data_IF_598353038531
#
_entry.id   IF_598353038531
#
_cell.length_a   1.000
_cell.length_b   1.000
_cell.length_c   1.000
_cell.angle_alpha   90.00
_cell.angle_beta   90.00
_cell.angle_gamma   90.00
#
_symmetry.space_group_name_H-M   'P 1'
#
loop_
_entity.id
_entity.type
_entity.pdbx_description
1 polymer ?
#
# COMPACT_ATOMS: atom_id res chain seq x y z
N UNK A 1 2.30 -11.42 -12.80
CA UNK A 1 2.66 -12.11 -11.74
C UNK A 1 2.01 -12.41 -10.65
N UNK A 2 1.70 -13.08 -9.72
CA UNK A 2 0.99 -12.41 -8.18
C UNK A 2 1.88 -13.31 -6.97
N UNK A 3 2.08 -12.31 -6.07
CA UNK A 3 2.46 -12.81 -5.00
C UNK A 3 1.48 -12.67 -3.53
N UNK A 4 1.45 -13.50 -2.39
CA UNK A 4 1.11 -13.21 -1.44
C UNK A 4 1.45 -12.44 -0.41
N UNK A 5 0.93 -11.76 -0.06
CA UNK A 5 2.00 -10.91 1.27
C UNK A 5 0.98 -10.76 2.63
N UNK A 6 1.87 -10.73 3.67
CA UNK A 6 1.28 -10.64 4.81
C UNK A 6 1.98 -9.51 5.85
N UNK A 7 1.14 -8.59 5.52
CA UNK A 7 1.92 -7.38 6.34
C UNK A 7 1.35 -7.25 7.78
N UNK A 8 2.26 -7.11 8.86
CA UNK A 8 2.56 -7.22 10.15
C UNK A 8 2.70 -5.81 10.51
N UNK A 9 1.85 -5.23 11.96
CA UNK A 9 2.96 -4.08 12.61
C UNK A 9 3.12 -4.53 13.55
N UNK A 10 4.47 -4.52 14.12
CA UNK A 10 5.19 -5.12 15.37
C UNK A 10 4.74 -4.16 16.22
N UNK A 11 5.41 -4.62 17.84
CA UNK A 11 5.25 -3.94 18.93
C UNK A 11 5.66 -2.29 18.99
N UNK A 12 6.75 -1.74 18.20
CA UNK A 12 7.45 -0.49 18.03
C UNK A 12 6.76 0.06 16.87
N UNK A 13 5.46 -0.69 15.75
CA UNK A 13 4.91 0.31 15.28
C UNK A 13 3.69 1.30 15.60
N UNK A 14 3.34 0.80 17.03
CA UNK A 14 2.57 1.41 18.01
C UNK A 14 2.13 2.87 18.57
N UNK A 15 3.27 3.30 18.76
CA UNK A 15 3.90 4.32 19.36
C UNK A 15 3.61 5.06 18.08
N UNK A 16 4.46 5.27 17.35
CA UNK A 16 4.47 5.90 15.79
C UNK A 16 2.79 6.10 15.15
N UNK A 17 1.80 4.82 15.49
CA UNK A 17 0.18 5.30 15.01
C UNK A 17 -0.34 5.58 15.96
N UNK A 18 -0.09 6.05 17.59
CA UNK A 18 -0.67 6.98 17.88
C UNK A 18 -0.36 8.17 17.98
N UNK A 19 1.21 8.37 17.73
CA UNK A 19 1.67 9.87 17.33
C UNK A 19 1.16 10.45 15.85
N UNK A 20 1.42 9.37 15.03
CA UNK A 20 0.80 9.96 13.41
C UNK A 20 -0.87 10.24 13.12
N UNK A 21 -1.46 9.13 14.16
CA UNK A 21 -3.31 9.42 13.80
C UNK A 21 -3.65 10.32 14.99
N UNK A 22 -3.00 10.87 16.15
CA UNK A 22 -3.39 11.57 17.03
C UNK A 22 -4.26 10.72 18.27
N UNK A 23 -4.18 9.56 17.97
CA UNK A 23 -4.58 8.79 18.82
C UNK A 23 -4.20 9.19 20.60
N UNK A 24 -4.80 8.84 21.92
CA UNK A 24 -3.83 8.72 23.05
C UNK A 24 -3.73 7.98 23.06
N UNK A 25 -2.64 7.71 23.92
CA UNK A 25 -2.22 6.30 24.24
C UNK A 25 -3.07 5.21 25.36
N UNK A 26 -4.44 5.67 25.87
CA UNK A 26 -5.25 5.46 26.49
C UNK A 26 -5.92 4.70 25.68
N UNK A 27 -6.12 4.73 24.13
CA UNK A 27 -7.35 4.52 23.51
C UNK A 27 -6.07 2.91 22.72
N UNK A 28 -4.94 2.81 22.97
CA UNK A 28 -4.45 1.59 22.17
C UNK A 28 -4.65 -0.01 22.52
N UNK A 29 -5.20 0.14 24.22
CA UNK A 29 -5.84 -1.43 23.90
C UNK A 29 -7.14 -1.62 22.92
N UNK A 30 -8.06 -0.62 22.70
CA UNK A 30 -9.12 -0.90 21.38
C UNK A 30 -8.47 -1.02 19.69
N UNK A 31 -7.18 -0.15 20.08
CA UNK A 31 -6.83 -0.17 18.59
C UNK A 31 -6.42 -1.29 18.50
N UNK A 32 -5.58 -2.22 19.07
CA UNK A 32 -5.29 -3.44 19.25
C UNK A 32 -5.87 -4.35 19.05
N UNK A 33 -7.47 -4.13 19.64
CA UNK A 33 -8.40 -5.08 19.45
C UNK A 33 -8.91 -4.94 18.26
N UNK A 34 -9.05 -4.11 17.72
CA UNK A 34 -9.68 -3.63 16.22
C UNK A 34 -8.82 -4.11 15.64
N UNK A 35 -7.52 -4.31 15.31
CA UNK A 35 -6.41 -4.62 14.62
C UNK A 35 -5.99 -6.35 14.94
N UNK A 36 -6.75 -7.33 15.95
CA UNK A 36 -6.96 -8.37 15.94
C UNK A 36 -7.85 -8.87 15.22
N UNK A 37 -9.08 -8.12 15.25
CA UNK A 37 -10.31 -8.28 14.54
C UNK A 37 -9.86 -8.37 13.01
N UNK A 38 -9.20 -7.37 12.70
CA UNK A 38 -8.83 -7.47 11.04
C UNK A 38 -7.59 -8.23 10.29
N UNK A 39 -7.46 -8.59 11.20
CA UNK A 39 -5.79 -9.88 10.40
C UNK A 39 -6.59 -10.85 9.52
N UNK A 40 -7.27 -11.48 10.51
CA UNK A 40 -8.21 -12.72 9.68
C UNK A 40 -9.17 -12.73 8.75
N UNK A 41 -9.23 -11.43 8.46
CA UNK A 41 -9.96 -10.22 7.49
C UNK A 41 -8.91 -9.82 5.88
N UNK A 42 -7.66 -9.94 6.21
CA UNK A 42 -7.02 -9.44 5.35
C UNK A 42 -6.58 -10.42 4.27
N UNK A 43 -6.43 -10.07 2.96
CA UNK A 43 -6.13 -10.67 2.02
C UNK A 43 -5.26 -10.20 1.17
N UNK A 44 -4.48 -10.38 1.51
CA UNK A 44 -3.14 -9.02 0.99
C UNK A 44 -2.51 -10.05 -0.33
N UNK A 45 -2.46 -8.84 -1.59
CA UNK A 45 -1.81 -9.42 -2.68
C UNK A 45 -0.69 -8.12 -3.70
N UNK A 46 0.32 -9.04 -4.13
CA UNK A 46 0.88 -8.16 -5.07
C UNK A 46 0.31 -8.99 -6.50
N UNK A 47 0.06 -7.89 -7.43
CA UNK A 47 0.10 -8.21 -8.90
C UNK A 47 1.07 -7.22 -9.69
N UNK A 48 2.15 -7.83 -10.12
CA UNK A 48 3.22 -7.64 -10.87
C UNK A 48 3.71 -7.44 -12.05
N UNK A 49 4.49 -6.88 -13.01
CA UNK A 49 5.37 -7.43 -13.60
C UNK A 49 6.61 -6.63 -13.53
N UNK A 50 7.66 -7.51 -14.39
CA UNK A 50 9.06 -7.03 -14.30
C UNK A 50 9.55 -6.27 -15.53
N UNK A 51 8.33 -6.64 -16.83
CA UNK A 51 8.57 -6.04 -18.03
C UNK A 51 8.86 -4.78 -18.46
N UNK A 52 9.53 -4.44 -19.44
CA UNK A 52 10.33 -2.91 -19.08
C UNK A 52 9.19 -2.25 -20.59
N UNK A 53 7.90 -2.46 -20.18
CA UNK A 53 6.78 -2.27 -21.52
C UNK A 53 5.91 -0.61 -21.79
N UNK A 54 5.88 -0.17 -20.54
CA UNK A 54 5.14 1.22 -20.25
C UNK A 54 5.98 2.01 -20.89
N UNK A 55 5.79 2.88 -21.72
CA UNK A 55 6.35 3.91 -22.30
C UNK A 55 6.80 4.73 -22.12
N UNK A 56 5.94 5.49 -21.04
CA UNK A 56 6.54 6.26 -20.23
C UNK A 56 7.31 6.50 -19.14
N UNK A 57 7.97 5.22 -18.99
CA UNK A 57 9.12 5.39 -17.63
C UNK A 57 10.24 5.39 -18.55
N UNK A 58 11.06 5.58 -18.12
CA UNK A 58 12.29 6.23 -18.68
C UNK A 58 13.43 5.57 -18.30
N UNK A 59 13.38 4.88 -17.22
CA UNK A 59 14.46 3.85 -16.47
C UNK A 59 14.53 2.55 -17.16
N UNK A 60 15.86 2.15 -17.40
CA UNK A 60 16.33 0.99 -17.41
C UNK A 60 15.88 -0.23 -17.27
N UNK A 61 15.99 0.02 -15.48
CA UNK A 61 14.73 -1.00 -14.78
C UNK A 61 14.05 -0.53 -14.24
N UNK A 62 12.57 -1.20 -13.99
CA UNK A 62 11.74 -0.89 -13.48
C UNK A 62 10.93 -2.15 -13.03
N UNK A 63 9.93 -2.30 -12.28
CA UNK A 63 8.67 -3.25 -11.84
C UNK A 63 7.79 -2.01 -11.96
N UNK A 64 6.16 -2.54 -12.15
CA UNK A 64 4.94 -1.66 -11.71
C UNK A 64 4.17 -3.17 -10.95
N UNK A 65 3.02 -2.64 -10.01
CA UNK A 65 2.34 -3.50 -10.09
C UNK A 65 1.09 -2.92 -8.89
N UNK A 66 0.22 -3.39 -8.78
CA UNK A 66 -0.90 -3.63 -7.67
C UNK A 66 -0.77 -4.32 -6.15
N UNK A 67 -0.72 -3.40 -5.20
CA UNK A 67 -0.48 -3.93 -3.89
C UNK A 67 -2.05 -3.91 -3.26
N UNK A 68 -2.52 -4.58 -3.04
CA UNK A 68 -3.84 -4.30 -2.09
C UNK A 68 -3.83 -5.50 -0.35
N UNK A 69 -5.00 -4.82 0.29
CA UNK A 69 -5.28 -5.47 1.45
C UNK A 69 -6.00 -6.34 1.47
N UNK A 70 -6.89 -6.35 0.49
CA UNK A 70 -7.97 -7.29 -0.19
C UNK A 70 -9.31 -6.84 0.39
N UNK A 71 -10.46 -6.96 0.22
CA UNK A 71 -12.41 -6.18 0.95
C UNK A 71 -12.70 -6.31 2.27
N UNK A 72 -11.58 -7.18 2.96
CA UNK A 72 -12.05 -7.02 4.70
C UNK A 72 -11.64 -5.91 5.41
N UNK A 73 -10.81 -4.74 4.65
CA UNK A 73 -10.73 -4.10 5.33
C UNK A 73 -12.13 -2.73 4.95
N UNK A 74 -12.42 -2.91 3.93
CA UNK A 74 -13.70 -1.96 3.70
C UNK A 74 -15.05 -2.82 3.99
N UNK A 75 -15.06 -4.16 4.32
CA UNK A 75 -16.26 -4.89 5.06
C UNK A 75 -16.12 -4.08 6.52
N UNK A 76 -15.11 -4.10 6.98
CA UNK A 76 -15.14 -4.26 8.58
C UNK A 76 -15.55 -2.78 8.65
N UNK A 77 -14.66 -1.60 7.89
CA UNK A 77 -15.09 -0.30 8.01
C UNK A 77 -16.72 0.22 7.83
N UNK A 78 -17.17 -0.72 6.98
CA UNK A 78 -18.81 -0.70 6.97
C UNK A 78 -19.53 -0.72 7.85
N UNK A 79 -18.87 -2.44 8.43
CA UNK A 79 -19.70 -2.92 9.44
C UNK A 79 -20.14 -1.93 10.57
N UNK A 80 -18.50 -0.95 10.89
CA UNK A 80 -18.34 -0.08 12.13
C UNK A 80 -19.63 1.34 11.76
N UNK A 81 -19.76 1.50 10.35
CA UNK A 81 -20.28 2.55 10.30
C UNK A 81 -21.58 2.33 10.42
N UNK A 82 -22.47 1.15 10.30
CA UNK A 82 -23.55 0.53 10.07
C UNK A 82 -24.29 0.55 11.45
N UNK A 83 -23.59 0.54 12.50
CA UNK A 83 -23.76 0.10 13.92
C UNK A 83 -23.29 1.50 14.33
N UNK A 84 -23.24 2.90 13.91
CA UNK A 84 -22.77 4.11 14.14
C UNK A 84 -21.53 4.24 14.81
N UNK A 85 -20.42 3.33 14.82
CA UNK A 85 -19.52 3.03 15.28
C UNK A 85 -18.31 3.89 14.63
N UNK A 86 -18.47 5.32 14.53
CA UNK A 86 -17.48 5.88 13.85
C UNK A 86 -15.92 6.08 13.78
N UNK A 87 -15.79 6.31 15.14
CA UNK A 87 -14.27 5.81 15.88
C UNK A 87 -13.47 4.50 15.24
N UNK A 88 -14.06 3.66 15.41
CA UNK A 88 -13.60 2.20 15.17
C UNK A 88 -13.35 2.25 13.77
N UNK A 89 -14.45 2.76 13.06
CA UNK A 89 -14.83 3.19 11.21
C UNK A 89 -13.34 3.53 10.98
N UNK A 90 -13.03 4.67 11.54
CA UNK A 90 -11.34 5.73 11.62
C UNK A 90 -10.60 4.61 11.96
N UNK A 91 -10.21 4.13 13.20
CA UNK A 91 -8.93 3.05 13.46
C UNK A 91 -8.65 2.16 12.44
N UNK A 92 -9.69 1.41 11.42
CA UNK A 92 -9.74 0.51 10.73
C UNK A 92 -9.44 1.20 9.56
N UNK A 93 -9.03 2.49 9.34
CA UNK A 93 -9.02 3.11 8.06
C UNK A 93 -7.78 3.19 8.47
N UNK A 94 -7.18 3.93 9.24
CA UNK A 94 -5.55 4.52 9.93
C UNK A 94 -4.65 3.07 10.04
N UNK A 95 -5.32 1.66 10.60
CA UNK A 95 -4.37 0.83 10.61
C UNK A 95 -3.97 0.01 8.98
N UNK A 96 -5.48 0.05 8.53
CA UNK A 96 -4.91 -0.06 6.95
C UNK A 96 -3.82 1.10 6.62
N UNK A 97 -4.17 1.30 6.42
CA UNK A 97 -3.02 2.86 5.70
C UNK A 97 -1.36 2.33 6.30
N UNK A 98 -1.22 2.67 7.67
CA UNK A 98 0.39 1.36 7.85
C UNK A 98 0.46 0.06 7.59
N UNK A 99 -0.89 -0.73 8.00
CA UNK A 99 -0.49 -1.96 6.84
C UNK A 99 -0.01 -1.83 4.91
N UNK A 100 -0.76 -1.23 4.54
CA UNK A 100 -0.41 -1.10 3.36
C UNK A 100 0.86 -0.10 3.19
N UNK A 101 1.39 0.44 3.84
CA UNK A 101 3.40 1.08 3.52
C UNK A 101 3.64 -0.44 4.24
N UNK A 102 3.37 -1.32 4.78
CA UNK A 102 3.97 -2.60 5.67
C UNK A 102 4.22 -3.78 4.41
N UNK A 103 2.56 -3.55 3.33
CA UNK A 103 3.12 -4.03 2.22
C UNK A 103 3.47 -3.90 1.13
N UNK A 104 3.97 -2.58 0.78
CA UNK A 104 4.37 -2.10 0.14
C UNK A 104 6.31 -2.35 -0.01
N UNK A 105 6.50 -2.02 1.65
CA UNK A 105 7.90 -2.83 1.88
C UNK A 105 7.92 -4.31 1.71
N UNK A 106 7.40 -4.97 1.97
CA UNK A 106 7.15 -6.67 1.76
C UNK A 106 7.42 -6.97 0.36
N UNK A 107 6.70 -6.03 -0.79
CA UNK A 107 6.57 -6.24 -2.39
C UNK A 107 8.03 -5.69 -2.51
N UNK A 108 8.44 -4.65 -2.27
CA UNK A 108 9.95 -4.14 -3.18
C UNK A 108 11.01 -5.15 -2.84
N UNK A 109 10.52 -5.84 -2.00
CA UNK A 109 11.70 -7.06 -1.14
C UNK A 109 11.52 -8.14 -2.20
N UNK A 110 10.17 -8.60 -2.71
CA UNK A 110 9.76 -9.44 -3.54
C UNK A 110 10.43 -9.20 -4.36
N UNK A 111 10.09 -8.16 -5.33
CA UNK A 111 10.61 -7.79 -6.38
C UNK A 111 12.21 -8.10 -6.78
N UNK A 112 13.06 -7.05 -5.67
CA UNK A 112 14.52 -6.98 -5.59
C UNK A 112 15.07 -8.70 -5.58
N UNK A 113 14.04 -9.88 -4.93
CA UNK A 113 14.94 -10.59 -4.71
C UNK A 113 14.84 -11.41 -6.08
N UNK A 114 13.50 -11.61 -6.81
CA UNK A 114 13.24 -11.64 -8.19
C UNK A 114 13.87 -11.12 -9.33
N UNK A 115 14.42 -9.87 -9.55
CA UNK A 115 14.74 -9.74 -10.20
C UNK A 115 16.58 -9.65 -10.09
N UNK A 116 16.73 -9.70 -8.59
CA UNK A 116 18.26 -9.47 -8.65
C UNK A 116 18.93 -8.04 -8.77
N UNK A 117 18.14 -7.00 -8.61
CA UNK A 117 18.24 -5.98 -8.71
C UNK A 117 17.73 -5.29 -7.00
N UNK A 118 18.51 -4.02 -7.17
CA UNK A 118 18.37 -3.17 -5.56
C UNK A 118 17.38 -1.97 -6.01
N UNK A 119 16.06 -1.43 -5.30
CA UNK A 119 15.27 -0.61 -5.32
C UNK A 119 15.53 0.78 -5.09
N UNK A 120 15.72 1.73 -5.97
CA UNK A 120 16.09 2.98 -5.74
C UNK A 120 15.02 4.14 -5.31
N UNK A 121 14.19 3.68 -6.03
CA UNK A 121 12.63 4.86 -5.66
C UNK A 121 11.25 3.60 -5.61
N UNK A 122 10.21 4.01 -5.33
CA UNK A 122 9.08 3.84 -5.30
C UNK A 122 8.38 4.94 -5.48
N UNK A 123 7.32 4.90 -6.63
CA UNK A 123 6.94 5.67 -7.21
C UNK A 123 5.13 5.26 -7.32
N UNK A 124 4.36 6.32 -7.13
CA UNK A 124 2.84 5.76 -7.10
C UNK A 124 2.17 6.84 -7.78
N UNK A 125 1.21 6.09 -8.96
CA UNK A 125 0.06 6.37 -9.91
C UNK A 125 -0.64 8.00 -9.17
N UNK A 126 -0.56 8.66 -10.22
CA UNK A 126 -1.13 10.14 -9.84
C UNK A 126 -0.20 11.07 -9.13
N UNK A 127 0.77 10.80 -8.36
CA UNK A 127 2.01 11.62 -7.88
C UNK A 127 3.17 12.30 -9.17
N UNK A 128 4.23 11.06 -9.04
CA UNK A 128 5.24 11.05 -10.44
C UNK A 128 4.84 10.83 -11.79
N UNK A 129 3.58 9.44 -11.60
CA UNK A 129 3.48 8.94 -12.96
C UNK A 129 1.47 9.36 -13.29
N UNK A 130 1.45 9.94 -14.74
CA UNK A 130 -0.21 9.58 -14.84
C UNK A 130 -0.85 8.86 -14.70
N UNK A 131 -1.98 9.23 -13.93
CA UNK A 131 -3.31 8.17 -13.88
C UNK A 131 -3.71 7.31 -15.24
N UNK A 132 -3.53 8.20 -16.42
CA UNK A 132 -3.92 7.87 -17.56
C UNK A 132 -3.19 6.25 -17.95
N UNK A 133 -2.05 5.62 -17.28
CA UNK A 133 -1.27 4.54 -16.54
C UNK A 133 -2.18 3.21 -16.57
N UNK A 134 -2.85 3.75 -15.49
CA UNK A 134 -4.02 2.55 -14.74
C UNK A 134 -4.41 1.44 -15.97
N UNK A 135 -4.84 2.06 -16.99
CA UNK A 135 -5.97 1.34 -17.64
C UNK A 135 -5.02 0.08 -18.04
N UNK A 136 -3.95 0.63 -18.80
CA UNK A 136 -2.47 -0.05 -19.66
C UNK A 136 -2.00 -1.70 -18.46
N UNK A 137 -1.81 -0.73 -17.31
CA UNK A 137 -1.03 -1.52 -16.12
C UNK A 137 -2.54 -2.56 -16.16
N UNK A 138 -3.51 -2.41 -15.57
CA UNK A 138 -4.63 -3.15 -15.12
C UNK A 138 -5.05 -4.03 -16.34
N UNK A 139 -4.79 -4.00 -17.67
CA UNK A 139 -5.60 -4.83 -18.26
C UNK A 139 -3.95 -5.74 -18.75
N UNK A 140 -2.81 -5.61 -18.26
CA UNK A 140 -1.45 -6.22 -18.93
C UNK A 140 -1.58 -7.16 -17.65
N UNK A 141 -1.52 -6.57 -15.84
CA UNK A 141 -1.88 -7.72 -14.84
C UNK A 141 -3.02 -8.32 -14.59
N UNK A 142 -4.04 -7.83 -15.47
CA UNK A 142 -5.33 -8.68 -15.11
C UNK A 142 -5.61 -9.77 -14.21
N UNK A 143 -5.66 -8.63 -12.49
CA UNK A 143 -5.68 -9.07 -11.07
C UNK A 143 -7.27 -9.83 -11.16
N UNK A 144 -7.06 -10.68 -10.80
CA UNK A 144 -8.54 -11.51 -10.16
C UNK A 144 -9.29 -11.00 -8.86
N UNK A 145 -8.56 -10.37 -8.24
CA UNK A 145 -9.14 -9.91 -6.60
C UNK A 145 -9.32 -7.95 -6.97
N UNK A 146 -9.20 -7.67 -7.83
CA UNK A 146 -9.00 -5.60 -7.76
C UNK A 146 -9.94 -5.78 -9.09
N UNK A 147 -10.74 -5.25 -9.05
CA UNK A 147 -11.94 -4.42 -9.91
C UNK A 147 -11.19 -2.90 -10.22
N UNK A 148 -11.15 -2.65 -11.37
CA UNK A 148 -11.29 -1.70 -12.05
C UNK A 148 -13.06 -0.62 -12.18
N UNK A 149 -12.95 0.05 -11.35
CA UNK A 149 -14.30 1.10 -12.03
C UNK A 149 -14.74 2.03 -12.82
N UNK A 150 -15.61 2.39 -13.56
CA UNK A 150 -15.79 3.39 -14.20
C UNK A 150 -15.10 4.80 -14.34
N UNK A 151 -15.45 5.45 -12.31
CA UNK A 151 -14.72 6.15 -12.24
C UNK A 151 -13.02 6.36 -12.11
N UNK A 152 -12.75 5.28 -12.50
CA UNK A 152 -10.93 4.94 -12.50
C UNK A 152 -10.70 4.39 -11.02
N UNK A 153 -11.48 4.61 -10.48
CA UNK A 153 -11.44 3.95 -8.80
C UNK A 153 -10.83 2.34 -9.15
N UNK A 154 -10.00 2.09 -7.74
CA UNK A 154 -9.79 0.87 -7.89
C UNK A 154 -10.16 -0.04 -6.38
N UNK A 155 -10.97 -1.35 -6.49
CA UNK A 155 -11.55 -1.64 -5.66
C UNK A 155 -10.74 -3.15 -5.24
N UNK A 156 -10.66 -3.49 -3.77
CA UNK A 156 -10.73 -2.81 -2.51
C UNK A 156 -10.11 -1.57 -2.70
N UNK A 157 -10.78 -0.86 -1.58
CA UNK A 157 -9.93 0.86 -1.66
C UNK A 157 -8.89 0.87 -1.34
N UNK A 158 -7.93 -0.25 -0.33
CA UNK A 158 -6.89 -0.52 -0.08
C UNK A 158 -6.45 -1.03 -1.34
N UNK A 159 -6.29 -0.49 -2.59
CA UNK A 159 -5.48 -0.76 -3.38
C UNK A 159 -4.61 0.00 -3.75
N UNK A 160 -3.13 -0.10 -4.42
CA UNK A 160 -2.57 1.44 -4.52
C UNK A 160 -1.69 0.70 -5.50
N UNK A 161 -1.44 1.62 -7.22
CA UNK A 161 -0.53 1.41 -7.84
C UNK A 161 0.91 1.63 -7.94
N UNK A 162 1.82 0.40 -8.24
CA UNK A 162 3.10 1.63 -7.74
C UNK A 162 4.05 1.00 -9.12
N UNK A 163 4.96 2.16 -9.25
CA UNK A 163 6.05 1.63 -10.08
C UNK A 163 7.43 1.86 -9.41
N UNK A 164 8.41 1.16 -9.49
CA UNK A 164 9.59 0.44 -8.41
C UNK A 164 10.67 0.59 -9.48
N UNK A 165 11.63 1.37 -8.76
CA UNK A 165 12.31 2.07 -10.29
C UNK A 165 13.74 0.96 -9.36
N UNK A 166 14.63 0.47 -10.07
CA UNK A 166 15.48 -0.52 -9.33
C UNK A 166 17.15 -0.24 -10.30
N UNK A 167 18.01 -0.98 -9.84
CA UNK A 167 19.54 -0.26 -10.26
C UNK A 167 20.30 -1.99 -9.82
N UNK A 168 21.15 -1.86 -10.73
CA UNK A 168 22.01 -2.70 -10.05
C UNK A 168 23.16 -2.54 -9.23
N UNK A 169 23.18 -1.66 -8.52
CA UNK A 169 24.25 -1.04 -7.76
C UNK A 169 22.83 -0.67 -6.53
N UNK A 170 23.37 -1.04 -5.36
CA UNK A 170 22.79 -0.40 -4.01
C UNK A 170 23.08 1.29 -3.76
N UNK A 171 22.65 1.36 -3.50
CA UNK A 171 22.11 3.29 -3.01
C UNK A 171 21.99 3.04 -1.68
N UNK A 172 22.59 3.60 -1.03
CA UNK A 172 22.58 3.70 0.93
C UNK A 172 21.61 4.59 1.05
N UNK A 173 21.11 5.36 -0.02
CA UNK A 173 20.14 6.81 0.54
C UNK A 173 18.82 5.85 0.05
N UNK A 174 18.45 4.72 -0.17
CA UNK A 174 16.68 4.31 -0.01
C UNK A 174 15.98 4.72 1.41
N UNK A 175 15.90 5.75 1.43
CA UNK A 175 15.42 6.05 2.90
C UNK A 175 14.16 5.89 2.45
N UNK A 176 13.24 5.35 3.51
CA UNK A 176 11.90 4.93 3.76
C UNK A 176 11.33 4.49 2.25
N UNK A 177 10.36 3.70 2.11
CA UNK A 177 9.69 3.46 0.87
C UNK A 177 8.46 4.52 1.04
N UNK A 178 7.87 5.62 1.64
CA UNK A 178 7.66 6.57 1.56
C UNK A 178 8.34 8.17 1.39
N UNK A 179 8.98 8.55 0.14
CA UNK A 179 9.53 9.18 0.21
C UNK A 179 8.22 10.95 0.12
N UNK A 180 7.22 10.46 0.45
CA UNK A 180 5.80 11.69 0.57
C UNK A 180 6.06 12.36 1.52
N UNK A 181 6.29 12.38 2.61
CA UNK A 181 6.79 13.60 4.23
C UNK A 181 7.52 14.56 3.51
N UNK A 182 8.49 14.35 3.11
CA UNK A 182 9.17 15.84 3.10
C UNK A 182 8.57 16.85 1.95
N UNK A 183 7.81 16.57 0.62
CA UNK A 183 6.86 17.07 0.00
C UNK A 183 5.42 16.71 0.05
N UNK A 184 4.82 16.03 1.32
CA UNK A 184 3.47 15.66 1.15
C UNK A 184 2.75 16.76 1.62
N UNK A 185 1.67 17.21 0.75
CA UNK A 185 0.76 18.51 0.83
C UNK A 185 -0.20 17.77 1.91
N UNK A 186 -0.06 16.67 2.31
CA UNK A 186 -0.88 16.14 3.29
C UNK A 186 -1.28 16.61 4.65
N UNK A 187 -2.07 17.27 5.60
CA UNK A 187 -2.08 18.05 6.47
C UNK A 187 -2.11 16.58 7.43
N UNK A 188 -1.57 15.69 7.13
CA UNK A 188 -2.18 14.27 8.25
C UNK A 188 -0.92 13.71 8.25
N UNK A 189 0.29 14.19 7.77
CA UNK A 189 1.40 13.87 8.36
C UNK A 189 1.77 14.56 9.34
N UNK A 190 2.95 14.37 10.56
CA UNK A 190 3.34 14.84 11.67
C UNK A 190 4.67 15.97 11.15
#
# INVERSE_FOLDING_TARGET
MKCELNPRLSSGDWKEFCSRFHFPLEELPNIQAIYKALLPLMESYAYYSLNQDLKEVSFSHYAYGFVTLGNGMDELSELYLNHEQIQEAYIVDCISLMLLSKAYEEFAYVVEEQSGLYLTELSFLGDTYSLDLLPQIYEQLAPDTIQFTEGQMLRPLKTATLILHLDTETHADVKQLCNTCENCKNFSCP
#
